data_IF_287878613131
#
_entry.id   IF_287878613131
#
_cell.length_a   1.000
_cell.length_b   1.000
_cell.length_c   1.000
_cell.angle_alpha   90.00
_cell.angle_beta   90.00
_cell.angle_gamma   90.00
#
_symmetry.space_group_name_H-M   'P 1'
#
loop_
_entity.id
_entity.type
_entity.pdbx_description
1 polymer ?
#
# COMPACT_ATOMS: atom_id res chain seq x y z
N UNK A 1 -3.88 0.09 0.16
CA UNK A 1 -3.26 -1.34 0.01
C UNK A 1 -2.70 -0.74 -1.68
N UNK A 2 -1.57 -1.62 -1.65
CA UNK A 2 -0.82 -1.74 -2.81
C UNK A 2 -0.97 -2.94 -3.71
N UNK A 3 -1.88 -2.43 -4.97
CA UNK A 3 -2.40 -3.81 -5.52
C UNK A 3 -2.18 -4.82 -6.39
N UNK A 4 -0.53 -4.35 -6.90
CA UNK A 4 -0.05 -4.80 -7.50
C UNK A 4 0.44 -6.48 -6.90
N UNK A 5 0.17 -6.57 -5.31
CA UNK A 5 0.14 -7.53 -4.95
C UNK A 5 -1.39 -8.89 -5.01
N UNK A 6 -2.16 -8.33 -5.77
CA UNK A 6 -3.21 -8.95 -5.84
C UNK A 6 -3.45 -8.85 -7.32
N UNK A 7 -2.71 -8.45 -8.77
CA UNK A 7 -2.55 -8.71 -9.74
C UNK A 7 -1.83 -10.10 -10.35
N UNK A 8 -2.53 -10.57 -11.43
CA UNK A 8 -2.06 -11.69 -12.34
C UNK A 8 -0.23 -12.02 -11.65
N UNK A 9 0.14 -13.09 -11.18
CA UNK A 9 1.11 -13.63 -11.22
C UNK A 9 2.26 -13.64 -12.30
N UNK A 10 1.69 -13.22 -13.69
CA UNK A 10 2.66 -13.44 -14.64
C UNK A 10 2.62 -11.68 -15.17
N UNK A 11 1.99 -10.97 -14.70
CA UNK A 11 1.96 -9.20 -14.85
C UNK A 11 2.83 -9.11 -13.28
N UNK A 12 2.97 -9.64 -12.39
CA UNK A 12 3.11 -9.32 -10.88
C UNK A 12 4.60 -9.58 -10.34
N UNK A 13 5.15 -9.79 -10.25
CA UNK A 13 6.29 -11.07 -9.50
C UNK A 13 6.06 -10.85 -8.14
N UNK A 14 5.73 -9.90 -7.47
CA UNK A 14 4.93 -9.51 -6.22
C UNK A 14 4.03 -10.40 -5.59
N UNK A 15 3.17 -10.75 -6.44
CA UNK A 15 1.67 -11.67 -6.44
C UNK A 15 2.08 -13.17 -5.44
N UNK A 16 2.21 -13.06 -4.08
CA UNK A 16 2.83 -14.14 -3.53
C UNK A 16 1.54 -15.76 -3.78
N UNK A 17 0.23 -15.33 -4.00
CA UNK A 17 -0.23 -16.19 -4.18
C UNK A 17 -0.35 -17.03 -5.35
N UNK A 18 0.47 -16.53 -6.18
CA UNK A 18 0.41 -17.32 -7.41
C UNK A 18 -1.06 -17.36 -8.94
N UNK A 19 -1.55 -16.86 -8.31
CA UNK A 19 -2.93 -16.52 -8.95
C UNK A 19 -3.32 -15.61 -10.33
N UNK A 20 -3.76 -16.21 -10.98
CA UNK A 20 -4.31 -15.59 -12.61
C UNK A 20 -5.32 -14.85 -12.24
N UNK A 21 -6.01 -13.52 -12.23
CA UNK A 21 -7.51 -13.23 -12.12
C UNK A 21 -7.35 -12.01 -13.28
N UNK A 22 -7.53 -12.00 -14.97
CA UNK A 22 -7.81 -11.04 -15.82
C UNK A 22 -9.08 -9.82 -15.38
N UNK A 23 -9.63 -10.50 -14.76
CA UNK A 23 -10.55 -9.10 -14.34
C UNK A 23 -9.89 -7.91 -13.57
N UNK A 24 -9.16 -9.04 -12.50
CA UNK A 24 -8.22 -8.01 -11.46
C UNK A 24 -7.15 -6.90 -12.32
N UNK A 25 -6.70 -7.85 -13.35
CA UNK A 25 -5.67 -7.16 -14.34
C UNK A 25 -6.72 -6.00 -15.27
N UNK A 26 -8.01 -6.41 -15.55
CA UNK A 26 -8.11 -5.08 -16.54
C UNK A 26 -8.56 -3.99 -15.53
N UNK A 27 -9.10 -3.80 -14.16
CA UNK A 27 -9.15 -2.81 -13.39
C UNK A 27 -8.46 -2.57 -12.99
N UNK A 28 -6.83 -3.03 -12.98
CA UNK A 28 -5.60 -2.25 -12.51
C UNK A 28 -5.12 -1.40 -13.30
N UNK A 29 -5.13 -1.86 -15.07
CA UNK A 29 -4.88 -1.34 -15.79
C UNK A 29 -5.88 -0.46 -16.25
N UNK A 30 -7.00 -0.15 -15.89
CA UNK A 30 -8.29 0.84 -15.96
C UNK A 30 -8.16 1.72 -15.43
N UNK A 31 -7.85 1.82 -14.01
CA UNK A 31 -7.50 2.88 -13.30
C UNK A 31 -6.37 3.47 -13.76
N UNK A 32 -5.42 2.83 -13.65
CA UNK A 32 -4.00 4.06 -14.31
C UNK A 32 -4.20 4.55 -15.10
N UNK A 33 -5.37 4.35 -16.32
CA UNK A 33 -5.44 4.90 -17.26
C UNK A 33 -6.27 6.05 -17.59
N UNK A 34 -7.14 6.47 -16.12
CA UNK A 34 -8.13 6.97 -16.22
C UNK A 34 -7.67 8.39 -15.24
N UNK A 35 -8.13 9.45 -16.27
CA UNK A 35 -7.54 10.76 -15.57
C UNK A 35 -8.81 10.99 -14.34
N UNK A 36 -10.05 11.18 -14.12
CA UNK A 36 -10.75 11.33 -13.48
C UNK A 36 -10.51 10.69 -12.60
N UNK A 37 -10.39 11.67 -11.27
CA UNK A 37 -10.53 10.88 -9.81
C UNK A 37 -11.59 10.19 -9.17
N UNK A 38 -13.24 10.64 -9.75
CA UNK A 38 -14.22 9.77 -9.14
C UNK A 38 -13.93 8.64 -9.83
N UNK A 39 -14.09 8.55 -11.38
CA UNK A 39 -14.35 7.47 -11.72
C UNK A 39 -13.00 6.33 -11.08
N UNK A 40 -11.44 7.05 -11.52
CA UNK A 40 -10.58 6.28 -10.90
C UNK A 40 -10.80 5.50 -9.40
N UNK A 41 -11.26 6.17 -8.65
CA UNK A 41 -11.59 5.48 -7.08
C UNK A 41 -12.61 4.80 -6.93
N UNK A 42 -13.79 4.67 -8.50
CA UNK A 42 -14.85 3.62 -8.53
C UNK A 42 -14.21 2.33 -8.78
N UNK A 43 -13.56 2.61 -9.98
CA UNK A 43 -12.67 1.49 -10.63
C UNK A 43 -11.75 0.83 -9.13
N UNK A 44 -11.39 1.62 -8.64
CA UNK A 44 -10.43 1.17 -7.14
C UNK A 44 -11.01 0.31 -6.68
N UNK A 45 -11.73 0.72 -6.33
CA UNK A 45 -12.89 0.31 -5.09
C UNK A 45 -13.59 -1.20 -5.46
N UNK A 46 -13.98 -1.40 -7.25
CA UNK A 46 -14.64 -2.91 -7.39
C UNK A 46 -13.68 -3.84 -7.75
N UNK A 47 -11.84 -3.20 -7.85
CA UNK A 47 -11.01 -3.56 -7.38
C UNK A 47 -10.83 -4.37 -6.33
N UNK A 48 -11.30 -3.74 -5.32
CA UNK A 48 -10.61 -3.64 -3.70
C UNK A 48 -11.75 -5.13 -3.15
N UNK A 49 -13.10 -4.94 -3.64
CA UNK A 49 -14.12 -6.10 -3.31
C UNK A 49 -13.80 -6.89 -4.25
N UNK A 50 -13.48 -7.52 -5.57
CA UNK A 50 -13.18 -8.26 -6.31
C UNK A 50 -12.09 -9.11 -5.69
N UNK A 51 -11.00 -8.35 -5.23
CA UNK A 51 -9.63 -9.20 -4.41
C UNK A 51 -10.35 -9.52 -3.28
N UNK A 52 -10.79 -8.98 -2.33
CA UNK A 52 -11.69 -9.55 -0.72
C UNK A 52 -12.59 -11.06 -1.13
N UNK A 53 -13.63 -10.62 -2.35
CA UNK A 53 -14.09 -11.51 -2.74
C UNK A 53 -14.09 -13.27 -2.83
N UNK A 54 -12.19 -12.66 -3.85
CA UNK A 54 -12.18 -14.08 -4.33
C UNK A 54 -10.45 -14.79 -3.69
N UNK A 55 -10.28 -13.61 -2.32
CA UNK A 55 -9.79 -14.39 -1.56
C UNK A 55 -8.32 -14.85 -1.76
N UNK A 56 -7.40 -14.91 -2.85
CA UNK A 56 -6.25 -15.18 -3.23
C UNK A 56 -5.05 -14.98 -2.28
N UNK A 57 -5.49 -13.55 -1.91
CA UNK A 57 -4.40 -12.90 -0.70
C UNK A 57 -5.44 -12.54 0.84
N UNK A 58 -5.60 -12.79 1.45
CA UNK A 58 -6.32 -12.03 2.64
C UNK A 58 -5.11 -10.84 3.88
N UNK A 59 -5.85 -9.59 3.57
CA UNK A 59 -5.10 -8.84 4.18
C UNK A 59 -5.50 -8.73 5.57
N UNK A 60 -4.70 -9.64 6.62
CA UNK A 60 -5.38 -9.96 8.11
C UNK A 60 -4.87 -9.28 9.36
N UNK A 61 -3.26 -8.33 8.88
CA UNK A 61 -3.28 -7.62 9.88
C UNK A 61 -2.88 -6.13 9.44
N UNK A 62 -2.92 -5.04 10.14
CA UNK A 62 -2.72 -3.99 9.65
C UNK A 62 -1.33 -3.37 10.97
N UNK A 63 -0.21 -3.26 10.18
CA UNK A 63 0.79 -2.71 11.17
C UNK A 63 1.08 -1.37 11.79
N UNK A 64 0.81 -1.25 13.17
CA UNK A 64 0.75 0.14 13.42
C UNK A 64 2.36 0.18 14.43
N UNK A 65 2.96 0.72 14.01
CA UNK A 65 4.04 1.72 14.04
C UNK A 65 4.16 2.56 15.32
N UNK A 66 4.68 1.67 16.69
CA UNK A 66 5.12 2.50 17.63
C UNK A 66 6.21 2.67 17.50
N UNK A 67 6.71 3.86 17.74
CA UNK A 67 8.47 4.10 18.30
C UNK A 67 8.51 4.71 19.41
N UNK A 68 9.27 4.36 20.53
CA UNK A 68 9.88 4.60 21.63
C UNK A 68 10.74 5.38 21.43
N UNK A 69 11.08 7.21 21.66
CA UNK A 69 12.23 8.05 21.42
C UNK A 69 12.07 8.34 22.79
N UNK A 70 13.72 8.83 22.56
CA UNK A 70 14.41 9.74 24.21
C UNK A 70 13.41 11.09 24.27
N UNK A 71 13.47 11.34 25.73
CA UNK A 71 12.77 12.34 25.90
C UNK A 71 13.31 13.87 25.45
N UNK A 72 14.91 13.13 25.96
CA UNK A 72 16.06 14.59 24.70
C UNK A 72 15.86 15.08 23.42
N UNK A 73 15.20 13.82 22.39
CA UNK A 73 15.26 13.81 21.29
C UNK A 73 14.01 14.26 20.86
N UNK A 74 14.51 15.73 19.52
CA UNK A 74 13.37 16.32 18.87
C UNK A 74 13.09 16.72 18.01
N UNK A 75 12.62 17.11 17.31
CA UNK A 75 12.64 17.37 15.86
C UNK A 75 11.89 15.98 15.07
N UNK A 76 11.74 14.87 16.23
CA UNK A 76 11.50 13.53 14.75
C UNK A 76 10.12 13.64 14.90
N UNK A 77 9.71 13.22 13.92
CA UNK A 77 8.06 13.09 13.49
C UNK A 77 7.83 11.48 12.56
N UNK A 78 6.61 11.22 13.25
CA UNK A 78 6.10 9.60 12.99
C UNK A 78 5.56 9.78 11.40
N UNK A 79 6.54 8.98 10.37
CA UNK A 79 6.12 9.15 8.60
C UNK A 79 4.62 7.96 8.20
N UNK A 80 3.91 7.97 7.58
CA UNK A 80 3.11 7.19 7.38
C UNK A 80 3.20 5.90 6.53
N UNK A 81 4.71 5.78 6.25
CA UNK A 81 5.03 4.95 5.54
C UNK A 81 6.14 4.26 6.58
N UNK A 82 6.29 2.73 6.54
CA UNK A 82 7.78 1.83 7.05
C UNK A 82 8.70 1.93 6.35
N UNK A 83 8.95 2.58 5.28
CA UNK A 83 9.84 2.76 3.96
C UNK A 83 10.84 4.34 3.75
N UNK A 84 9.58 5.10 4.69
CA UNK A 84 10.54 7.04 4.78
C UNK A 84 10.26 7.45 5.93
N UNK A 85 11.29 8.35 5.93
CA UNK A 85 12.04 9.35 7.33
C UNK A 85 13.07 8.69 7.41
N UNK A 86 14.11 8.90 6.62
CA UNK A 86 15.57 8.12 6.92
C UNK A 86 16.25 9.05 6.99
N UNK A 87 15.60 10.43 6.80
CA UNK A 87 16.29 11.59 7.48
C UNK A 87 16.22 12.53 8.32
N UNK A 88 16.98 12.43 9.08
CA UNK A 88 17.50 13.24 10.58
C UNK A 88 17.72 14.25 10.35
N UNK A 89 18.24 15.22 9.58
CA UNK A 89 18.50 16.45 9.52
C UNK A 89 17.37 17.38 10.43
N UNK A 90 16.41 17.03 10.71
CA UNK A 90 15.68 17.97 11.30
C UNK A 90 15.50 17.55 12.80
N UNK A 91 16.27 16.17 13.33
CA UNK A 91 16.30 15.58 14.43
C UNK A 91 17.59 16.03 15.37
N UNK A 92 17.17 16.40 16.69
CA UNK A 92 18.48 16.83 17.20
C UNK A 92 18.50 16.38 18.53
N UNK A 93 19.11 16.32 19.52
CA UNK A 93 19.19 16.09 20.82
C UNK A 93 19.49 17.46 22.10
N UNK A 94 18.22 17.43 22.71
CA UNK A 94 18.41 18.34 23.71
C UNK A 94 18.82 17.97 24.90
N UNK A 95 19.92 18.60 25.93
CA UNK A 95 20.18 18.15 26.97
C UNK A 95 20.03 19.04 28.42
#
# INVERSE_FOLDING_TARGET
IQLTKFVSHDLSPVNYSGSTDRFLDALFIGQAVTSDPQQRARIVRDFERHALTEAYTVPLLWWNRIVATSAGMKGWSITPSHFIGQDLTDVWLEH
#
